data_IF_018478206637
#
_entry.id   IF_018478206637
#
_cell.length_a   1.000
_cell.length_b   1.000
_cell.length_c   1.000
_cell.angle_alpha   90.00
_cell.angle_beta   90.00
_cell.angle_gamma   90.00
#
_symmetry.space_group_name_H-M   'P 1'
#
loop_
_entity.id
_entity.type
_entity.pdbx_description
1 polymer ?
#
# COMPACT_ATOMS: atom_id res chain seq x y z
N UNK A 1 -24.79 -7.57 21.40
CA UNK A 1 -24.38 -7.14 20.17
C UNK A 1 -25.60 -7.26 19.42
N UNK A 2 -25.93 -6.01 19.07
CA UNK A 2 -27.53 -5.65 18.50
C UNK A 2 -27.14 -5.88 16.79
N UNK A 3 -27.40 -7.32 16.12
CA UNK A 3 -27.95 -6.90 14.72
C UNK A 3 -28.67 -6.09 13.75
N UNK A 4 -28.41 -4.78 14.00
CA UNK A 4 -29.11 -3.72 12.98
C UNK A 4 -28.91 -4.19 11.40
N UNK A 5 -29.94 -5.31 10.90
CA UNK A 5 -30.18 -5.33 9.56
C UNK A 5 -30.91 -4.18 9.07
N UNK A 6 -29.75 -3.49 8.83
CA UNK A 6 -30.21 -2.30 7.39
C UNK A 6 -31.74 -2.18 6.72
N UNK A 7 -32.36 -0.73 6.85
CA UNK A 7 -33.69 -0.93 6.61
C UNK A 7 -33.97 0.12 5.24
N UNK A 8 -35.14 0.23 4.50
CA UNK A 8 -35.16 1.18 4.03
C UNK A 8 -36.05 2.11 4.01
N UNK A 9 -36.44 3.29 3.21
CA UNK A 9 -37.61 4.46 3.97
C UNK A 9 -38.59 4.31 4.39
N UNK A 10 -39.42 2.97 3.96
CA UNK A 10 -40.35 2.14 3.89
C UNK A 10 -40.02 1.23 5.19
N UNK A 11 -39.28 0.64 5.92
CA UNK A 11 -38.88 0.38 7.00
C UNK A 11 -38.81 -1.22 6.68
N UNK A 12 -38.55 -1.70 5.52
CA UNK A 12 -38.19 -2.82 5.03
C UNK A 12 -37.16 -3.37 4.84
N UNK A 13 -36.77 -4.75 5.28
CA UNK A 13 -35.25 -5.41 5.52
C UNK A 13 -34.76 -5.28 4.67
N UNK A 14 -32.91 -4.85 4.29
CA UNK A 14 -32.55 -5.30 3.60
C UNK A 14 -31.32 -5.75 3.42
N UNK A 15 -30.95 -6.36 2.26
CA UNK A 15 -29.36 -7.37 2.93
C UNK A 15 -27.98 -6.22 2.98
N UNK A 16 -27.46 -6.60 4.07
CA UNK A 16 -26.44 -5.85 4.58
C UNK A 16 -25.00 -5.98 3.70
N UNK A 17 -25.10 -6.91 2.59
CA UNK A 17 -24.12 -7.00 1.94
C UNK A 17 -24.48 -6.36 0.63
N UNK A 18 -25.34 -6.77 0.16
CA UNK A 18 -25.96 -6.14 -1.36
C UNK A 18 -27.02 -5.11 -1.28
N UNK A 19 -27.66 -4.38 0.08
CA UNK A 19 -28.71 -3.26 0.23
C UNK A 19 -29.96 -4.02 -0.87
N UNK A 20 -30.02 -5.48 -1.43
CA UNK A 20 -31.46 -5.90 -2.18
C UNK A 20 -32.60 -6.04 -0.82
N UNK A 21 -33.32 -6.04 -1.30
CA UNK A 21 -34.53 -6.18 -0.23
C UNK A 21 -34.76 -7.84 0.00
N UNK A 22 -35.02 -8.42 1.34
CA UNK A 22 -35.47 -9.49 1.81
C UNK A 22 -36.36 -9.68 2.73
N UNK A 23 -37.07 -11.18 2.50
CA UNK A 23 -38.01 -11.47 3.74
C UNK A 23 -37.38 -12.02 4.53
N UNK A 24 -37.81 -11.45 5.82
CA UNK A 24 -37.50 -11.79 7.48
C UNK A 24 -38.28 -13.05 7.24
N UNK A 25 -38.38 -13.93 7.85
CA UNK A 25 -39.37 -15.00 8.59
C UNK A 25 -40.12 -14.83 10.08
N UNK A 26 -41.25 -14.89 9.48
CA UNK A 26 -42.35 -14.66 10.66
C UNK A 26 -41.51 -14.78 11.91
N UNK A 27 -41.15 -16.27 12.10
CA UNK A 27 -40.74 -16.56 13.30
C UNK A 27 -38.96 -17.01 13.23
N UNK A 28 -38.65 -16.74 14.68
CA UNK A 28 -36.97 -17.31 14.48
C UNK A 28 -36.23 -16.09 14.50
N UNK A 29 -34.87 -16.69 14.20
CA UNK A 29 -33.60 -15.85 13.92
C UNK A 29 -33.65 -14.60 12.55
N UNK A 30 -33.95 -13.59 12.71
CA UNK A 30 -33.97 -12.58 11.76
C UNK A 30 -32.42 -12.82 10.81
N UNK A 31 -32.45 -12.58 9.40
CA UNK A 31 -31.50 -12.72 8.91
C UNK A 31 -30.71 -11.32 8.49
N UNK A 32 -29.71 -11.51 8.04
CA UNK A 32 -28.83 -10.50 8.03
C UNK A 32 -28.66 -10.30 6.26
N UNK A 33 -28.49 -11.70 5.41
CA UNK A 33 -28.64 -11.63 4.10
C UNK A 33 -29.36 -12.10 3.12
N UNK A 34 -29.66 -11.60 1.72
CA UNK A 34 -30.36 -12.31 1.39
C UNK A 34 -30.56 -13.65 1.06
N UNK A 35 -28.96 -13.68 0.48
CA UNK A 35 -28.36 -15.19 -0.20
C UNK A 35 -27.24 -15.52 0.67
N UNK A 36 -26.67 -16.86 0.37
CA UNK A 36 -25.53 -17.68 0.96
C UNK A 36 -24.22 -16.92 0.20
N UNK A 37 -23.83 -16.90 -1.14
CA UNK A 37 -23.03 -15.90 -1.48
C UNK A 37 -23.11 -14.51 -1.04
N UNK A 38 -24.10 -14.08 -0.60
CA UNK A 38 -23.61 -12.47 -0.02
C UNK A 38 -23.16 -12.85 1.40
N UNK A 39 -23.35 -13.60 2.17
CA UNK A 39 -22.79 -13.94 3.01
C UNK A 39 -21.61 -14.21 3.01
N UNK A 40 -21.07 -14.90 2.24
CA UNK A 40 -19.77 -15.52 2.16
C UNK A 40 -18.78 -14.13 1.29
N UNK A 41 -19.27 -13.60 0.51
CA UNK A 41 -18.95 -12.38 0.55
C UNK A 41 -18.28 -11.21 1.78
N UNK A 42 -19.29 -11.39 2.55
CA UNK A 42 -19.14 -10.73 3.58
C UNK A 42 -17.98 -11.37 4.94
N UNK A 43 -17.97 -12.76 4.86
CA UNK A 43 -17.14 -13.03 5.55
C UNK A 43 -15.43 -12.76 4.73
N UNK A 44 -15.09 -12.94 3.28
CA UNK A 44 -14.32 -12.68 2.87
C UNK A 44 -13.71 -11.14 3.09
N UNK A 45 -14.95 -10.24 3.04
CA UNK A 45 -14.64 -8.94 3.28
C UNK A 45 -14.02 -8.63 4.40
N UNK A 46 -14.65 -9.40 4.86
CA UNK A 46 -14.27 -9.21 6.56
C UNK A 46 -12.73 -9.82 7.09
N UNK A 47 -12.42 -10.76 7.00
CA UNK A 47 -10.84 -11.36 6.65
C UNK A 47 -9.82 -10.29 5.63
N UNK A 48 -10.40 -10.12 4.58
CA UNK A 48 -9.58 -9.51 3.58
C UNK A 48 -9.01 -8.19 4.89
N UNK A 49 -9.98 -7.42 5.26
CA UNK A 49 -9.92 -5.99 6.32
C UNK A 49 -8.90 -5.90 7.26
N UNK A 50 -9.06 -7.75 8.11
CA UNK A 50 -8.53 -7.86 8.78
C UNK A 50 -6.87 -8.43 8.70
N UNK A 51 -6.37 -8.94 7.67
CA UNK A 51 -5.59 -9.21 6.86
C UNK A 51 -4.64 -7.94 6.19
N UNK A 52 -5.36 -6.95 5.81
CA UNK A 52 -4.63 -5.65 5.66
C UNK A 52 -4.56 -4.65 6.62
N UNK A 53 -5.48 -4.95 7.87
CA UNK A 53 -5.01 -4.58 9.15
C UNK A 53 -3.63 -5.03 9.73
N UNK A 54 -3.29 -6.11 10.08
CA UNK A 54 -2.26 -6.69 10.42
C UNK A 54 -1.19 -6.04 9.52
N UNK A 55 -1.59 -6.98 8.09
CA UNK A 55 -0.39 -6.12 7.05
C UNK A 55 0.42 -4.63 7.33
N UNK A 56 -0.29 -3.96 7.91
CA UNK A 56 -0.15 -2.16 8.23
C UNK A 56 0.47 -2.25 9.30
N UNK A 57 -0.22 -2.61 10.31
CA UNK A 57 0.77 -2.92 11.71
C UNK A 57 1.84 -3.29 11.56
N UNK A 58 2.19 -4.51 10.83
CA UNK A 58 3.38 -4.89 10.42
C UNK A 58 4.05 -3.79 9.84
N UNK A 59 4.11 -3.44 8.71
CA UNK A 59 4.58 -2.44 7.93
C UNK A 59 4.95 -1.22 8.99
N UNK A 60 4.38 -1.03 9.77
CA UNK A 60 4.37 0.50 10.85
C UNK A 60 5.70 0.03 11.58
N UNK A 61 5.63 -1.33 11.89
CA UNK A 61 6.25 -1.62 13.30
C UNK A 61 7.74 -2.03 12.19
N UNK A 62 7.59 -2.36 11.21
CA UNK A 62 8.95 -2.63 10.41
C UNK A 62 9.60 -1.27 10.04
N UNK A 63 8.96 -0.10 10.34
CA UNK A 63 9.49 1.61 9.83
C UNK A 63 9.50 1.78 11.08
N UNK A 64 9.63 1.90 12.10
CA UNK A 64 9.92 2.43 13.41
C UNK A 64 10.71 1.54 13.97
N UNK A 65 11.28 0.29 13.60
CA UNK A 65 12.70 -0.51 13.41
C UNK A 65 13.55 0.07 12.94
N UNK A 66 13.15 0.16 11.19
CA UNK A 66 14.34 0.82 10.89
C UNK A 66 14.67 2.48 11.07
N UNK A 67 13.97 3.22 11.67
CA UNK A 67 14.14 4.75 12.37
C UNK A 67 15.07 4.76 13.64
N UNK A 68 14.80 3.90 14.47
CA UNK A 68 15.55 3.56 15.28
C UNK A 68 16.47 3.15 15.68
N UNK A 69 16.91 2.51 14.12
CA UNK A 69 18.48 2.03 14.09
C UNK A 69 19.30 2.80 13.23
N UNK A 70 18.54 3.95 12.37
CA UNK A 70 19.23 4.98 11.47
C UNK A 70 19.65 6.05 12.61
N UNK A 71 18.55 6.25 13.72
CA UNK A 71 19.21 7.04 14.59
C UNK A 71 20.56 6.61 15.37
N UNK A 72 21.47 6.61 14.93
CA UNK A 72 22.81 6.21 15.18
C UNK A 72 24.18 6.93 14.97
N UNK A 73 23.50 8.12 13.94
CA UNK A 73 24.14 9.24 13.75
C UNK A 73 24.19 10.48 15.44
N UNK A 74 24.11 10.00 16.52
CA UNK A 74 24.40 10.67 17.69
C UNK A 74 25.75 11.07 17.41
N UNK A 75 26.22 11.59 16.53
CA UNK A 75 27.68 12.28 16.02
C UNK A 75 26.96 13.66 16.77
N UNK A 76 27.78 14.48 17.84
CA UNK A 76 27.37 15.84 18.29
C UNK A 76 27.75 16.45 16.70
N UNK A 77 26.84 17.26 16.12
CA UNK A 77 26.85 17.91 14.94
C UNK A 77 27.93 19.09 14.82
N UNK A 78 28.95 18.81 14.46
CA UNK A 78 29.87 19.80 14.51
C UNK A 78 29.54 21.19 14.47
N UNK A 79 29.86 22.12 15.26
CA UNK A 79 29.01 23.68 15.29
C UNK A 79 29.98 24.17 13.88
N UNK A 80 29.25 24.19 13.43
CA UNK A 80 28.76 24.84 11.89
C UNK A 80 30.09 26.00 12.18
N UNK A 81 30.94 26.12 11.64
CA UNK A 81 32.18 27.66 11.63
C UNK A 81 31.16 28.54 10.95
N UNK A 82 31.34 29.50 12.31
CA UNK A 82 30.88 30.89 11.86
C UNK A 82 31.07 31.38 10.61
N UNK A 83 30.68 32.26 9.56
CA UNK A 83 31.24 32.91 8.88
C UNK A 83 32.26 33.57 8.77
N UNK A 84 32.72 33.97 9.89
CA UNK A 84 33.61 34.82 9.81
C UNK A 84 35.39 34.41 10.01
N UNK A 85 35.50 33.14 9.93
CA UNK A 85 36.75 32.22 10.11
C UNK A 85 37.12 31.58 8.66
N UNK A 86 37.12 32.60 7.27
CA UNK A 86 37.63 31.77 6.30
C UNK A 86 39.00 32.60 6.46
N UNK A 87 40.09 31.35 6.83
CA UNK A 87 41.34 31.06 6.50
C UNK A 87 41.26 31.41 4.80
N UNK A 88 41.98 31.89 4.25
CA UNK A 88 42.32 32.69 3.44
C UNK A 88 43.54 30.97 3.10
N UNK A 89 42.49 29.94 2.50
CA UNK A 89 43.19 28.72 1.50
C UNK A 89 44.40 29.33 0.44
N UNK A 90 45.66 29.37 0.65
CA UNK A 90 46.30 29.21 -1.21
C UNK A 90 45.08 28.78 -2.07
N UNK A 91 45.26 29.80 -3.11
CA UNK A 91 44.73 29.43 -4.81
C UNK A 91 45.18 28.00 -4.96
N UNK A 92 44.45 27.09 -5.16
CA UNK A 92 44.50 25.64 -6.17
C UNK A 92 44.84 25.94 -7.34
N UNK A 93 45.82 24.93 -7.69
CA UNK A 93 46.01 25.32 -8.75
C UNK A 93 45.97 24.83 -9.86
N UNK A 94 45.52 25.40 -10.99
CA UNK A 94 44.68 25.79 -12.22
C UNK A 94 44.21 23.83 -12.62
N UNK A 95 42.99 23.99 -12.06
CA UNK A 95 42.57 22.41 -12.53
C UNK A 95 41.91 21.77 -13.50
N UNK A 96 42.66 21.27 -14.47
CA UNK A 96 42.57 20.70 -16.06
C UNK A 96 41.10 20.17 -15.99
N UNK A 97 40.39 20.04 -16.55
CA UNK A 97 38.87 19.75 -16.46
C UNK A 97 38.94 18.40 -17.00
N UNK A 98 38.61 17.50 -16.38
CA UNK A 98 38.62 16.19 -16.11
C UNK A 98 37.56 16.15 -17.14
N UNK A 99 37.50 15.73 -18.52
CA UNK A 99 36.59 15.31 -19.37
C UNK A 99 36.20 14.17 -19.03
N UNK A 100 35.13 13.91 -18.29
CA UNK A 100 34.65 12.09 -17.62
C UNK A 100 33.62 11.98 -19.32
N UNK A 101 34.21 10.84 -19.74
CA UNK A 101 33.86 9.76 -20.71
C UNK A 101 32.35 9.82 -20.23
N UNK A 102 30.90 10.08 -20.81
CA UNK A 102 30.07 9.60 -20.89
C UNK A 102 29.97 8.10 -21.24
N UNK A 103 29.45 7.18 -20.10
CA UNK A 103 29.06 5.85 -20.73
C UNK A 103 28.00 5.86 -20.90
N UNK A 104 27.60 4.89 -22.28
CA UNK A 104 26.79 5.42 -23.56
C UNK A 104 25.72 3.96 -22.99
N UNK A 105 24.27 4.95 -22.59
CA UNK A 105 22.85 4.19 -22.21
C UNK A 105 23.00 3.41 -23.38
N UNK A 106 23.00 1.72 -22.90
CA UNK A 106 22.18 0.26 -23.51
C UNK A 106 20.92 0.77 -23.96
N UNK A 107 20.45 0.58 -25.22
CA UNK A 107 19.22 0.51 -26.02
C UNK A 107 18.06 -0.18 -24.92
N UNK A 108 16.88 0.04 -24.81
CA UNK A 108 15.87 -0.40 -24.60
C UNK A 108 16.17 -2.04 -25.08
N UNK A 109 15.41 -3.21 -24.62
CA UNK A 109 14.74 -4.78 -25.31
C UNK A 109 14.03 -4.42 -25.48
N UNK A 110 14.28 -4.89 -27.13
CA UNK A 110 12.77 -4.96 -27.83
C UNK A 110 11.90 -5.64 -27.34
N UNK A 111 10.65 -4.84 -26.97
CA UNK A 111 9.64 -6.24 -26.81
C UNK A 111 8.73 -7.05 -28.14
N UNK A 112 9.22 -8.41 -27.39
CA UNK A 112 8.40 -9.51 -28.33
C UNK A 112 7.18 -9.62 -28.52
N UNK A 113 6.72 -9.75 -29.88
CA UNK A 113 5.47 -9.89 -29.95
C UNK A 113 4.27 -11.39 -29.24
N UNK A 114 3.49 -11.33 -29.03
CA UNK A 114 3.20 -12.39 -28.21
C UNK A 114 3.26 -13.74 -29.21
N UNK A 115 3.96 -14.66 -28.74
CA UNK A 115 3.82 -15.87 -29.31
C UNK A 115 2.27 -16.78 -29.82
N UNK A 116 1.79 -16.30 -30.96
CA UNK A 116 0.66 -16.75 -30.96
C UNK A 116 0.21 -18.21 -30.17
N UNK A 117 -1.34 -18.06 -29.85
CA UNK A 117 -1.89 -19.15 -29.02
C UNK A 117 -1.54 -20.37 -29.96
N UNK A 118 -1.66 -21.31 -30.22
CA UNK A 118 -1.69 -22.55 -30.24
C UNK A 118 -3.38 -23.18 -30.02
N UNK A 119 -3.95 -23.28 -31.31
CA UNK A 119 -5.23 -23.93 -31.19
C UNK A 119 -5.17 -25.08 -31.25
N UNK A 120 -5.25 -25.91 -29.82
CA UNK A 120 -5.60 -27.45 -29.08
C UNK A 120 -7.38 -27.71 -29.44
N UNK A 121 -7.15 -28.38 -30.63
CA UNK A 121 -8.94 -28.57 -30.83
C UNK A 121 -8.55 -30.45 -30.00
N UNK A 122 -9.44 -31.01 -29.95
CA UNK A 122 -9.78 -32.21 -28.77
C UNK A 122 -10.49 -32.12 -27.92
#
# INVERSE_FOLDING_TARGET
MTYDTPRDGEGDPLCAWCGGPMQQPATGRRREYCRRSCRQRAYEDRRLREAQREAVVAALAKAALRTSVSSRDDRPTPPIPSRDETVRLPDPPASRPVVVPVAKVPAPPKEQPPRGQGMGLW
#
